data_IF_523104473077
#
_entry.id   IF_523104473077
#
_cell.length_a   1.000
_cell.length_b   1.000
_cell.length_c   1.000
_cell.angle_alpha   90.00
_cell.angle_beta   90.00
_cell.angle_gamma   90.00
#
_symmetry.space_group_name_H-M   'P 1'
#
loop_
_entity.id
_entity.type
_entity.pdbx_description
1 polymer ?
#
# COMPACT_ATOMS: atom_id res chain seq x y z
N UNK A 1 2.33 13.16 -5.31
CA UNK A 1 2.10 12.26 -4.17
C UNK A 1 0.90 11.89 -3.20
N UNK A 2 1.39 10.85 -2.77
CA UNK A 2 0.01 9.95 -2.21
C UNK A 2 0.16 9.46 -0.85
N UNK A 3 -0.75 9.57 0.31
CA UNK A 3 -0.49 9.14 1.45
C UNK A 3 -1.36 7.92 1.35
N UNK A 4 -1.12 6.61 2.03
CA UNK A 4 -1.22 5.54 1.21
C UNK A 4 -1.32 4.73 2.54
N UNK A 5 -1.46 4.97 4.13
CA UNK A 5 -1.26 4.37 5.37
C UNK A 5 -2.80 4.70 6.23
N UNK A 6 -3.08 5.67 5.53
CA UNK A 6 -4.67 5.74 5.99
C UNK A 6 -5.79 4.52 5.53
N UNK A 7 -6.63 4.60 6.80
CA UNK A 7 -7.76 3.27 6.68
C UNK A 7 -9.01 3.74 5.04
N UNK A 8 -8.73 3.04 4.39
CA UNK A 8 -9.27 3.26 3.07
C UNK A 8 -11.32 3.65 3.72
N UNK A 9 -11.77 4.19 2.78
CA UNK A 9 -12.91 4.91 2.87
C UNK A 9 -13.95 3.87 2.55
N UNK A 10 -14.00 2.74 1.37
CA UNK A 10 -14.36 1.41 1.52
C UNK A 10 -13.42 0.40 1.45
N UNK A 11 -14.19 -0.89 2.25
CA UNK A 11 -13.57 -2.11 2.50
C UNK A 11 -13.52 -2.61 1.52
N UNK A 12 -14.81 -3.18 0.51
CA UNK A 12 -15.12 -3.72 -0.71
C UNK A 12 -14.12 -3.24 -1.73
N UNK A 13 -13.65 -1.93 -1.83
CA UNK A 13 -12.80 -1.76 -3.05
C UNK A 13 -11.04 -1.21 -2.17
N UNK A 14 -10.86 -1.95 -1.17
CA UNK A 14 -9.24 -2.16 -0.75
C UNK A 14 -8.67 -3.24 -0.99
N UNK A 15 -7.37 -3.41 -0.87
CA UNK A 15 -6.65 -4.35 -0.92
C UNK A 15 -6.32 -4.96 0.14
N UNK A 16 -6.74 -6.46 0.12
CA UNK A 16 -6.39 -6.71 1.78
C UNK A 16 -5.45 -7.69 1.96
N UNK A 17 -4.64 -7.12 2.98
CA UNK A 17 -3.36 -7.97 3.22
C UNK A 17 -2.72 -8.09 4.77
N UNK A 18 -1.76 -8.71 4.89
CA UNK A 18 -1.56 -8.88 6.19
C UNK A 18 -0.94 -7.69 6.79
N UNK A 19 -0.65 -6.99 7.88
CA UNK A 19 0.38 -5.74 8.02
C UNK A 19 -0.20 -5.64 9.86
N UNK A 20 1.20 -5.87 10.33
CA UNK A 20 1.37 -5.66 11.87
C UNK A 20 0.26 -6.83 12.42
N UNK A 21 0.67 -8.19 11.83
CA UNK A 21 0.04 -9.29 12.28
C UNK A 21 -1.52 -9.23 12.41
N UNK A 22 -2.21 -8.58 11.07
CA UNK A 22 -3.43 -8.33 11.39
C UNK A 22 -3.96 -8.00 9.80
N UNK A 23 -5.01 -9.04 9.57
CA UNK A 23 -5.36 -8.64 8.01
C UNK A 23 -6.36 -6.87 8.35
N UNK A 24 -5.71 -6.31 6.76
CA UNK A 24 -5.83 -4.92 6.85
C UNK A 24 -6.05 -4.18 5.08
N UNK A 25 -7.08 -3.75 5.35
CA UNK A 25 -7.17 -3.04 4.04
C UNK A 25 -6.20 -2.20 3.38
N UNK A 26 -5.59 -1.53 2.66
CA UNK A 26 -5.18 -0.74 1.90
C UNK A 26 -5.89 -0.05 0.63
N UNK A 27 -5.77 1.14 0.50
CA UNK A 27 -5.89 1.85 -0.73
C UNK A 27 -5.25 1.18 -1.94
N UNK A 28 -6.24 1.20 -2.79
CA UNK A 28 -5.34 0.29 -4.72
C UNK A 28 -5.08 1.93 -5.22
N UNK A 29 -5.03 2.94 -4.82
CA UNK A 29 -5.46 4.04 -5.54
C UNK A 29 -4.06 4.20 -6.63
N UNK A 30 -2.75 3.98 -5.66
CA UNK A 30 -1.27 4.12 -6.55
C UNK A 30 -1.33 3.14 -7.45
N UNK A 31 -1.02 1.88 -7.23
CA UNK A 31 -1.18 0.56 -7.93
C UNK A 31 -2.05 0.73 -9.33
N UNK A 32 -3.17 1.77 -9.41
CA UNK A 32 -3.85 1.59 -10.49
C UNK A 32 -3.57 2.53 -10.90
N UNK A 33 -2.92 3.84 -10.41
CA UNK A 33 -2.43 5.52 -11.55
C UNK A 33 -1.33 4.97 -11.67
N UNK A 34 -0.08 3.98 -11.32
CA UNK A 34 0.95 3.52 -11.89
C UNK A 34 0.49 2.31 -13.14
N UNK A 35 -0.18 1.72 -13.20
CA UNK A 35 -0.80 0.96 -14.15
C UNK A 35 -1.35 1.62 -15.31
N UNK A 36 -2.17 2.75 -14.91
CA UNK A 36 -2.74 3.39 -16.18
C UNK A 36 -1.63 4.03 -16.49
N UNK A 37 -0.82 4.85 -16.00
CA UNK A 37 0.21 5.71 -16.68
C UNK A 37 1.32 5.17 -17.01
N UNK A 38 1.86 4.44 -16.74
CA UNK A 38 3.06 3.39 -16.75
C UNK A 38 4.08 4.13 -16.06
N UNK A 39 3.56 4.70 -14.57
CA UNK A 39 4.69 5.45 -13.91
C UNK A 39 5.79 4.74 -12.77
N UNK A 40 6.89 4.78 -12.29
CA UNK A 40 7.56 4.21 -11.33
C UNK A 40 6.83 4.52 -10.02
N UNK A 41 6.92 3.83 -9.39
CA UNK A 41 6.85 4.11 -8.06
C UNK A 41 7.48 4.04 -7.25
N UNK A 42 7.68 5.55 -6.48
CA UNK A 42 8.78 5.21 -5.17
C UNK A 42 8.26 5.26 -3.44
N UNK A 43 8.91 5.09 -2.58
CA UNK A 43 8.53 4.91 -1.46
C UNK A 43 9.89 6.02 -0.87
N UNK A 44 8.96 6.72 0.08
CA UNK A 44 10.06 7.56 1.13
C UNK A 44 9.67 7.35 2.55
N UNK A 45 10.87 7.43 3.16
CA UNK A 45 10.99 7.13 4.77
C UNK A 45 11.40 8.71 5.42
N UNK A 46 11.16 8.73 6.08
CA UNK A 46 10.97 10.04 7.35
C UNK A 46 11.62 9.70 8.68
N UNK A 47 13.46 9.90 8.18
CA UNK A 47 14.00 10.11 9.86
C UNK A 47 14.14 11.47 10.42
N UNK A 48 13.37 11.05 11.78
CA UNK A 48 13.79 12.17 12.34
C UNK A 48 15.64 12.24 13.18
N UNK A 49 16.42 12.75 12.76
CA UNK A 49 17.32 12.84 13.38
C UNK A 49 18.19 13.46 14.48
N UNK A 50 17.41 14.54 14.51
CA UNK A 50 17.38 15.44 16.25
C UNK A 50 16.64 16.18 15.98
N UNK A 51 16.13 17.65 17.12
CA UNK A 51 15.19 18.12 17.10
C UNK A 51 14.89 19.17 15.79
N UNK A 52 13.94 18.93 14.65
CA UNK A 52 14.01 19.99 13.67
C UNK A 52 14.94 19.71 12.39
N UNK A 53 15.50 18.37 12.71
CA UNK A 53 16.40 17.69 11.28
C UNK A 53 15.66 16.56 10.90
N UNK A 54 16.04 16.21 9.60
CA UNK A 54 15.22 15.28 9.33
C UNK A 54 15.82 14.94 8.04
N UNK A 55 15.74 13.60 7.74
CA UNK A 55 16.48 12.78 6.71
C UNK A 55 15.15 12.45 5.72
N UNK A 56 15.46 12.17 4.66
CA UNK A 56 14.48 11.52 3.73
C UNK A 56 15.10 10.49 2.95
N UNK A 57 14.81 9.14 2.83
CA UNK A 57 15.61 7.78 2.03
C UNK A 57 14.82 7.66 0.96
N UNK A 58 14.68 7.50 -0.19
CA UNK A 58 13.93 6.88 -0.89
C UNK A 58 13.87 5.38 -1.70
N UNK A 59 13.19 4.94 -1.76
CA UNK A 59 13.30 3.65 -2.06
C UNK A 59 12.11 3.55 -3.52
N UNK A 60 12.51 2.67 -4.61
CA UNK A 60 11.78 2.17 -5.41
C UNK A 60 11.30 0.91 -5.01
N UNK A 61 9.48 1.28 -5.57
CA UNK A 61 9.01 0.19 -5.74
C UNK A 61 9.00 -0.41 -6.42
N UNK A 62 8.73 -0.09 -7.94
CA UNK A 62 8.74 -0.14 -9.23
C UNK A 62 9.41 0.44 -9.83
N UNK A 63 9.70 0.05 -11.17
CA UNK A 63 10.32 1.09 -12.38
C UNK A 63 8.98 0.74 -13.29
N UNK A 64 8.68 -0.20 -13.54
CA UNK A 64 8.12 -0.99 -14.60
C UNK A 64 6.85 -1.45 -14.27
N UNK A 65 5.61 -0.86 -13.65
CA UNK A 65 4.34 -1.11 -13.51
C UNK A 65 3.52 -2.40 -14.40
N UNK A 66 3.78 -2.51 -15.55
CA UNK A 66 3.25 -3.55 -16.07
C UNK A 66 4.02 -4.68 -16.35
N UNK A 67 5.12 -4.87 -15.78
CA UNK A 67 5.71 -5.91 -15.45
C UNK A 67 5.56 -6.67 -13.97
N UNK A 68 4.82 -5.86 -13.09
CA UNK A 68 4.35 -6.49 -12.12
C UNK A 68 2.92 -6.99 -12.03
N UNK A 69 2.53 -8.13 -10.92
CA UNK A 69 1.31 -8.47 -11.36
C UNK A 69 0.33 -8.02 -9.97
N UNK A 70 -0.72 -8.69 -10.19
CA UNK A 70 -1.81 -7.48 -9.06
C UNK A 70 -1.27 -7.70 -8.10
N UNK A 71 -1.48 -6.41 -7.26
CA UNK A 71 -0.87 -6.35 -5.62
C UNK A 71 0.03 -5.81 -5.52
N UNK A 72 1.26 -6.50 -6.20
CA UNK A 72 2.67 -6.52 -6.03
C UNK A 72 3.25 -4.96 -5.61
N UNK A 73 3.21 -3.72 -5.87
CA UNK A 73 3.28 -2.35 -5.58
C UNK A 73 2.47 -2.55 -4.49
N UNK A 74 1.39 -2.61 -4.38
CA UNK A 74 0.75 -2.15 -2.51
C UNK A 74 1.13 -3.55 -1.65
N UNK A 75 1.39 -4.67 -2.09
CA UNK A 75 2.79 -5.50 -0.81
C UNK A 75 3.60 -4.97 -0.77
N UNK A 76 4.44 -4.46 -1.72
CA UNK A 76 6.10 -3.66 -1.21
C UNK A 76 5.82 -2.49 -0.56
N UNK A 77 5.08 -1.68 -0.82
CA UNK A 77 4.36 -0.47 0.14
C UNK A 77 4.08 -0.97 1.89
N UNK A 78 3.31 -1.48 1.65
CA UNK A 78 3.12 -2.08 3.01
C UNK A 78 4.35 -3.03 3.62
N UNK A 79 5.03 -3.69 2.93
CA UNK A 79 6.17 -4.46 4.02
C UNK A 79 7.12 -3.28 4.11
N UNK A 80 7.20 -1.89 3.54
CA UNK A 80 7.88 -1.44 3.55
C UNK A 80 7.68 -0.34 4.74
N UNK A 81 6.40 -0.06 4.53
CA UNK A 81 5.76 0.55 5.64
C UNK A 81 5.42 0.29 7.19
N UNK A 82 5.71 -1.61 6.95
CA UNK A 82 5.47 -1.98 7.88
C UNK A 82 6.86 -2.52 8.84
N UNK A 83 7.77 -2.33 8.28
CA UNK A 83 9.37 -1.69 8.30
C UNK A 83 9.44 -1.05 9.10
N UNK A 84 9.62 0.02 8.58
CA UNK A 84 9.87 1.73 8.91
C UNK A 84 9.05 1.54 10.48
N UNK A 85 7.69 1.03 10.63
CA UNK A 85 7.03 1.23 11.78
C UNK A 85 7.90 0.20 12.76
N UNK A 86 8.21 -0.73 12.67
CA UNK A 86 9.10 -1.73 13.36
C UNK A 86 10.27 -1.06 13.32
N UNK A 87 10.77 -0.21 12.89
CA UNK A 87 12.37 -0.14 13.40
C UNK A 87 12.36 1.77 14.40
N UNK A 88 11.14 1.99 13.81
CA UNK A 88 10.91 3.79 14.36
C UNK A 88 9.12 3.98 14.77
N UNK A 89 8.16 2.86 16.07
CA UNK A 89 7.37 2.80 16.17
C UNK A 89 6.45 3.82 16.27
N UNK A 90 7.50 5.00 17.46
CA UNK A 90 6.85 6.11 17.81
C UNK A 90 7.00 7.26 17.08
N UNK A 91 7.44 6.76 15.51
CA UNK A 91 7.10 8.16 14.17
C UNK A 91 5.82 8.00 13.40
N UNK A 92 4.84 6.87 14.17
CA UNK A 92 3.93 6.59 13.26
C UNK A 92 2.91 6.97 14.01
N UNK A 93 1.77 7.57 13.37
CA UNK A 93 1.06 8.33 14.22
C UNK A 93 -0.39 7.46 14.66
N UNK A 94 0.09 6.74 16.03
CA UNK A 94 -1.35 5.68 16.56
C UNK A 94 -2.45 6.63 16.77
N UNK A 95 -2.66 7.59 16.86
CA UNK A 95 -3.83 8.30 16.82
C UNK A 95 -5.11 7.82 15.93
N UNK A 96 -4.47 7.69 14.82
CA UNK A 96 -5.70 7.20 13.62
C UNK A 96 -6.19 5.80 13.94
N UNK A 97 -7.22 5.74 13.88
CA UNK A 97 -8.36 4.11 13.92
C UNK A 97 -7.82 3.61 12.58
N UNK A 98 -6.67 2.96 12.63
CA UNK A 98 -6.14 1.90 11.18
C UNK A 98 -7.34 1.12 10.85
N UNK A 99 -7.60 0.24 11.86
CA UNK A 99 -8.64 -0.62 12.06
C UNK A 99 -9.87 -0.80 12.37
N UNK A 100 -10.82 0.58 11.50
CA UNK A 100 -11.74 0.77 11.92
C UNK A 100 -12.79 -0.19 10.89
N UNK A 101 -12.55 -0.48 10.11
CA UNK A 101 -13.21 -1.19 9.53
C UNK A 101 -13.04 -3.07 9.58
N UNK A 102 -14.35 -3.76 9.26
CA UNK A 102 -14.43 -4.92 9.42
C UNK A 102 -14.02 -6.15 8.15
N UNK A 103 -13.22 -7.00 8.26
CA UNK A 103 -12.52 -7.66 7.41
C UNK A 103 -14.25 -8.11 6.69
N UNK A 104 -14.01 -8.83 5.25
CA UNK A 104 -15.49 -8.55 4.69
C UNK A 104 -15.38 -10.28 4.62
N UNK A 105 -16.75 -10.78 4.82
CA UNK A 105 -16.77 -11.97 4.99
C UNK A 105 -16.57 -13.09 3.72
N UNK A 106 -16.81 -12.09 2.41
CA UNK A 106 -16.09 -12.54 1.45
C UNK A 106 -15.40 -12.26 0.65
N UNK A 107 -14.12 -12.39 1.27
CA UNK A 107 -12.89 -11.66 0.88
C UNK A 107 -12.29 -12.39 -0.17
N UNK A 108 -12.25 -13.62 0.07
CA UNK A 108 -12.16 -14.53 -1.34
C UNK A 108 -12.20 -14.15 -2.06
N UNK A 109 -13.66 -14.26 -2.86
CA UNK A 109 -14.48 -13.82 -4.10
C UNK A 109 -13.86 -12.41 -4.23
N UNK A 110 -14.06 -11.66 -3.33
CA UNK A 110 -13.44 -9.87 -3.53
C UNK A 110 -12.52 -9.97 -4.44
N UNK A 111 -11.12 -10.84 -3.67
CA UNK A 111 -9.87 -10.71 -4.14
C UNK A 111 -9.73 -11.51 -5.60
N UNK A 112 -10.07 -12.43 -5.82
CA UNK A 112 -10.21 -12.76 -6.75
C UNK A 112 -11.22 -11.83 -8.05
N UNK A 113 -12.31 -11.41 -7.61
CA UNK A 113 -12.86 -10.36 -8.79
C UNK A 113 -12.18 -9.43 -8.85
N UNK A 114 -11.03 -8.95 -7.60
CA UNK A 114 -10.44 -7.64 -8.20
C UNK A 114 -8.95 -7.85 -9.22
N UNK A 115 -8.75 -9.19 -8.83
CA UNK A 115 -7.32 -9.60 -9.54
C UNK A 115 -8.10 -9.24 -11.12
N UNK A 116 -9.07 -10.25 -11.38
CA UNK A 116 -9.33 -10.49 -12.53
C UNK A 116 -10.21 -9.25 -13.16
N UNK A 117 -10.50 -8.35 -12.79
CA UNK A 117 -10.79 -7.03 -13.39
C UNK A 117 -9.78 -6.09 -13.67
N UNK A 118 -8.41 -6.45 -12.80
CA UNK A 118 -6.87 -5.87 -12.99
C UNK A 118 -6.63 -6.79 -14.20
N UNK A 119 -6.14 -7.69 -13.98
CA UNK A 119 -5.93 -8.44 -15.35
C UNK A 119 -6.05 -8.07 -16.71
N UNK A 120 -7.61 -8.15 -16.42
CA UNK A 120 -8.52 -7.50 -17.24
C UNK A 120 -8.01 -6.25 -18.44
N UNK A 121 -7.96 -5.31 -17.28
CA UNK A 121 -7.72 -3.65 -17.87
C UNK A 121 -6.16 -3.68 -17.75
N UNK A 122 -5.35 -4.50 -17.15
CA UNK A 122 -3.81 -4.39 -17.64
C UNK A 122 -3.29 -5.57 -18.12
N UNK A 123 -3.47 -6.28 -19.34
CA UNK A 123 -3.06 -7.39 -19.89
C UNK A 123 -1.56 -6.98 -19.79
N UNK A 124 -0.98 -8.27 -19.41
CA UNK A 124 0.54 -8.28 -19.80
C UNK A 124 1.12 -8.68 -21.07
N UNK A 125 1.99 -7.64 -21.64
CA UNK A 125 3.07 -8.16 -22.87
C UNK A 125 3.49 -9.17 -22.51
#
# INVERSE_FOLDING_TARGET
>A
LVLGDQSPGDERKSYWTNFLNQQTGFVFGTEHISNTYNLPVIYYTVNKVKRGYYELEFKTICEQPHRLKYGEITENYVNFLEKDILQHPAQWIWSHKRWKKAVPKDIKTLNNTHEKNFNSRFPRK
#
